data_IF_441618383825
#
_entry.id   IF_441618383825
#
_cell.length_a   1.000
_cell.length_b   1.000
_cell.length_c   1.000
_cell.angle_alpha   90.00
_cell.angle_beta   90.00
_cell.angle_gamma   90.00
#
_symmetry.space_group_name_H-M   'P 1'
#
loop_
_entity.id
_entity.type
_entity.pdbx_description
1 polymer ?
#
# COMPACT_ATOMS: atom_id res chain seq x y z
N UNK A 1 21.24 12.75 10.59
CA UNK A 1 21.60 13.98 9.80
C UNK A 1 23.36 13.52 9.33
N UNK A 2 24.43 13.60 9.91
CA UNK A 2 25.90 13.06 9.80
C UNK A 2 25.47 12.20 9.19
N UNK A 3 25.33 10.81 9.67
CA UNK A 3 24.90 9.62 9.24
C UNK A 3 24.50 9.43 8.00
N UNK A 4 23.45 10.12 7.41
CA UNK A 4 22.96 10.42 6.20
C UNK A 4 23.81 10.98 5.57
N UNK A 5 24.01 12.19 5.21
CA UNK A 5 25.48 12.80 4.56
C UNK A 5 26.01 12.17 4.49
N UNK A 6 26.96 11.43 4.93
CA UNK A 6 28.48 10.67 5.36
C UNK A 6 28.23 9.26 4.20
N UNK A 7 27.34 8.50 3.98
CA UNK A 7 27.20 8.00 2.80
C UNK A 7 27.06 8.17 1.42
N UNK A 8 27.12 9.37 1.05
CA UNK A 8 26.96 10.14 -0.28
C UNK A 8 27.44 11.05 -0.27
N UNK A 9 28.11 12.10 0.27
CA UNK A 9 28.12 13.58 0.36
C UNK A 9 29.76 13.38 -0.28
N UNK A 10 29.88 14.28 -0.96
CA UNK A 10 31.63 14.36 -1.99
C UNK A 10 31.98 12.76 -2.95
N UNK A 11 31.27 11.90 -2.80
CA UNK A 11 31.44 10.65 -3.25
C UNK A 11 30.73 10.99 -5.14
N UNK A 12 31.17 10.38 -5.94
CA UNK A 12 30.86 10.15 -7.19
C UNK A 12 29.30 10.05 -7.59
N UNK A 13 28.44 11.13 -8.05
CA UNK A 13 26.92 10.31 -8.24
C UNK A 13 26.52 8.94 -8.32
N UNK A 14 27.13 8.19 -8.93
CA UNK A 14 26.90 6.44 -9.25
C UNK A 14 27.79 5.72 -8.48
N UNK A 15 29.07 6.00 -7.17
CA UNK A 15 29.64 5.47 -6.13
C UNK A 15 28.93 5.16 -5.18
N UNK A 16 27.80 5.54 -4.91
CA UNK A 16 26.61 5.21 -3.50
C UNK A 16 26.27 4.07 -3.73
N UNK A 17 26.76 2.84 -2.47
CA UNK A 17 26.20 1.42 -2.86
C UNK A 17 24.98 1.49 -1.82
N UNK A 18 23.98 0.16 -1.39
CA UNK A 18 23.21 0.59 -0.50
C UNK A 18 24.00 0.17 0.99
N UNK A 19 25.26 -0.32 1.38
CA UNK A 19 25.58 -0.23 2.62
C UNK A 19 26.24 0.38 2.66
N UNK A 20 26.56 1.86 2.18
CA UNK A 20 26.58 2.68 2.36
C UNK A 20 25.75 3.63 3.39
N UNK A 21 24.75 3.50 3.12
CA UNK A 21 23.51 4.22 4.17
C UNK A 21 23.13 3.09 5.16
N UNK A 22 24.04 1.73 5.79
CA UNK A 22 23.87 1.13 6.86
C UNK A 22 23.55 1.84 8.34
N UNK A 23 24.56 2.81 8.48
CA UNK A 23 24.89 2.63 9.76
C UNK A 23 23.82 3.95 9.76
N UNK A 24 23.44 4.59 8.98
CA UNK A 24 22.09 5.62 8.94
C UNK A 24 20.64 4.96 9.27
N UNK A 25 20.16 3.30 8.47
CA UNK A 25 19.06 3.06 8.57
C UNK A 25 19.01 2.18 9.68
N UNK A 26 20.53 1.92 10.02
CA UNK A 26 19.79 1.10 11.67
C UNK A 26 19.37 2.04 12.74
N UNK A 27 20.06 2.97 12.47
CA UNK A 27 20.21 4.24 13.92
C UNK A 27 19.13 5.12 13.29
N UNK A 28 18.47 5.32 12.55
CA UNK A 28 16.91 5.83 12.23
C UNK A 28 15.78 5.27 12.45
N UNK A 29 16.23 4.04 11.93
CA UNK A 29 14.44 3.07 11.65
C UNK A 29 13.92 2.91 12.83
N UNK A 30 12.78 3.00 12.58
CA UNK A 30 11.50 2.98 14.04
C UNK A 30 10.90 1.52 13.73
N UNK A 31 10.26 0.80 14.79
CA UNK A 31 9.53 -0.13 14.88
C UNK A 31 8.26 -0.38 13.92
N UNK A 32 8.13 -0.84 13.12
CA UNK A 32 6.77 -1.15 12.45
C UNK A 32 5.85 -1.84 13.39
N UNK A 33 4.53 -1.25 13.41
CA UNK A 33 3.50 -1.60 13.95
C UNK A 33 3.54 -3.17 13.78
N UNK A 34 3.14 -4.51 14.96
CA UNK A 34 2.90 -5.49 14.28
C UNK A 34 1.59 -5.94 13.62
N UNK A 35 1.62 -6.62 12.21
CA UNK A 35 0.18 -6.82 11.22
C UNK A 35 0.03 -5.45 10.34
N UNK A 36 1.02 -4.73 9.80
CA UNK A 36 1.45 -3.40 9.41
C UNK A 36 2.08 -3.23 8.31
N UNK A 37 2.78 -3.84 8.46
CA UNK A 37 3.86 -3.75 7.52
C UNK A 37 3.13 -4.01 5.66
N UNK A 38 3.62 -2.96 5.08
CA UNK A 38 2.65 -3.10 3.57
C UNK A 38 3.61 -2.77 2.54
N UNK A 39 3.94 -3.57 1.89
CA UNK A 39 5.09 -3.65 0.68
C UNK A 39 4.38 -3.72 -0.30
N UNK A 40 4.64 -3.33 -1.80
CA UNK A 40 4.43 -3.11 -3.09
C UNK A 40 5.49 -2.41 -4.06
N UNK A 41 4.97 -3.24 -5.20
CA UNK A 41 6.01 -3.27 -6.44
C UNK A 41 5.62 -2.87 -7.63
N UNK A 42 6.70 -1.44 -7.97
CA UNK A 42 5.71 -0.80 -9.00
C UNK A 42 5.10 0.55 -8.90
N UNK A 43 5.87 1.46 -9.73
CA UNK A 43 5.16 2.72 -9.33
C UNK A 43 3.86 3.41 -9.72
N UNK A 44 3.54 2.42 -11.08
CA UNK A 44 1.91 2.11 -11.51
C UNK A 44 0.94 1.52 -9.88
N UNK A 45 1.34 1.13 -8.77
CA UNK A 45 0.53 1.00 -7.78
C UNK A 45 1.04 1.50 -6.54
N UNK A 46 1.66 3.03 -6.68
CA UNK A 46 2.11 3.20 -5.60
C UNK A 46 1.25 4.57 -4.71
N UNK A 47 -0.27 5.36 -5.78
CA UNK A 47 -0.61 5.94 -5.10
C UNK A 47 -2.01 5.45 -4.35
N UNK A 48 -2.15 4.40 -5.19
CA UNK A 48 -3.36 3.03 -4.52
C UNK A 48 -3.07 2.54 -3.31
N UNK A 49 -1.44 2.09 -3.35
CA UNK A 49 -1.25 1.69 -1.71
C UNK A 49 -1.18 2.57 -0.77
N UNK A 50 -0.59 4.16 -0.74
CA UNK A 50 -0.64 5.14 -0.10
C UNK A 50 -2.53 5.35 0.20
N UNK A 51 -2.99 5.45 -0.31
CA UNK A 51 -4.16 5.84 0.10
C UNK A 51 -4.90 4.51 0.75
N UNK A 52 -4.36 3.65 0.57
CA UNK A 52 -5.20 2.27 1.47
C UNK A 52 -4.49 2.21 2.59
N UNK A 53 -3.54 2.66 2.94
CA UNK A 53 -2.52 3.07 4.05
C UNK A 53 -2.72 3.71 5.05
N UNK A 54 -3.42 5.04 4.26
CA UNK A 54 -3.54 6.18 5.17
C UNK A 54 -3.10 6.52 5.97
N UNK A 55 -1.71 7.17 5.70
CA UNK A 55 -0.82 7.97 6.59
C UNK A 55 -0.28 7.07 7.84
N UNK A 56 -0.25 5.51 7.49
CA UNK A 56 -0.23 4.56 8.51
C UNK A 56 -1.27 4.34 9.38
N UNK A 57 -2.25 5.09 9.38
CA UNK A 57 -3.86 4.30 10.00
C UNK A 57 -4.34 3.21 9.85
N UNK A 58 -4.13 2.50 8.53
CA UNK A 58 -4.52 1.16 8.05
C UNK A 58 -3.21 0.12 8.00
N UNK A 59 -2.07 0.83 7.11
CA UNK A 59 -1.22 -0.34 7.32
C UNK A 59 0.61 0.86 6.98
N UNK A 60 1.70 0.24 7.18
CA UNK A 60 2.54 1.25 6.74
C UNK A 60 3.25 0.45 6.10
N UNK A 61 3.65 1.67 4.80
CA UNK A 61 4.61 1.59 4.00
C UNK A 61 5.82 2.02 4.47
N UNK A 62 7.14 1.90 3.70
CA UNK A 62 8.29 2.32 4.11
C UNK A 62 8.58 4.19 4.06
N UNK A 63 7.53 4.47 2.85
CA UNK A 63 7.68 5.79 2.65
C UNK A 63 6.32 6.69 3.90
N UNK A 64 5.92 5.67 5.10
CA UNK A 64 5.49 6.32 5.82
C UNK A 64 6.58 5.73 7.10
N UNK A 65 7.47 6.03 7.59
CA UNK A 65 8.51 5.33 8.01
C UNK A 65 9.08 7.04 8.35
N UNK A 66 9.78 7.04 9.48
CA UNK A 66 10.77 8.00 9.61
C UNK A 66 11.42 8.65 8.89
N UNK A 67 12.63 7.73 7.77
CA UNK A 67 13.16 7.88 6.91
C UNK A 67 12.65 7.63 5.71
N UNK A 68 11.71 7.00 5.28
CA UNK A 68 11.05 6.92 4.69
C UNK A 68 10.79 8.22 4.37
N UNK A 69 9.25 8.61 5.04
CA UNK A 69 8.99 10.26 5.12
C UNK A 69 9.86 11.84 4.84
N UNK A 70 11.40 11.40 5.23
CA UNK A 70 11.77 12.57 5.08
C UNK A 70 12.67 12.48 4.03
N UNK A 71 12.57 11.22 3.02
CA UNK A 71 14.12 11.36 1.72
C UNK A 71 12.79 11.41 0.73
N UNK A 72 11.45 10.39 1.02
CA UNK A 72 10.25 10.64 -0.44
C UNK A 72 10.41 11.66 -1.11
N UNK A 73 10.33 11.59 -2.36
CA UNK A 73 10.41 12.94 -3.53
C UNK A 73 11.59 14.07 -3.08
N UNK A 74 12.46 13.28 -2.36
CA UNK A 74 14.09 14.08 -2.17
C UNK A 74 14.99 13.82 -3.34
N UNK A 75 15.68 14.26 -3.94
CA UNK A 75 16.49 13.86 -5.04
C UNK A 75 17.87 14.44 -4.63
N UNK A 76 19.53 13.95 -4.27
CA UNK A 76 20.62 14.28 -3.81
C UNK A 76 21.71 13.74 -4.55
N UNK A 77 22.88 13.75 -4.31
CA UNK A 77 23.91 13.27 -4.78
C UNK A 77 25.21 14.03 -4.65
N UNK A 78 26.01 13.70 -4.34
CA UNK A 78 27.56 14.06 -4.32
C UNK A 78 28.57 14.99 -5.88
N UNK A 79 29.50 15.06 -5.24
CA UNK A 79 29.89 16.03 -6.40
C UNK A 79 31.35 15.44 -6.92
N UNK A 80 31.68 14.27 -6.08
CA UNK A 80 32.80 13.91 -6.17
C UNK A 80 34.26 14.42 -5.52
N UNK A 81 33.89 15.73 -5.23
CA UNK A 81 34.68 16.75 -4.78
C UNK A 81 34.84 17.49 -2.81
N UNK A 82 33.83 16.50 -2.28
CA UNK A 82 33.56 16.82 -1.01
C UNK A 82 32.45 17.20 -0.28
N UNK A 83 31.19 18.27 -1.75
CA UNK A 83 30.57 19.02 -1.72
C UNK A 83 29.10 17.73 -1.85
N UNK A 84 27.90 19.04 -2.33
CA UNK A 84 26.68 18.17 -2.54
C UNK A 84 27.01 18.69 -4.03
N UNK A 85 26.32 18.03 -4.76
CA UNK A 85 26.37 18.51 -6.60
C UNK A 85 24.61 19.15 -6.45
N UNK A 86 24.85 20.35 -6.78
CA UNK A 86 23.46 21.37 -6.98
C UNK A 86 23.28 21.42 -8.74
N UNK A 87 24.21 21.03 -9.28
CA UNK A 87 23.77 21.25 -11.07
C UNK A 87 22.35 20.40 -11.30
N UNK A 88 22.88 18.94 -11.13
CA UNK A 88 22.48 17.44 -11.54
C UNK A 88 22.57 16.57 -10.84
N UNK A 89 21.38 15.38 -10.67
CA UNK A 89 22.04 13.87 -10.42
C UNK A 89 21.44 13.46 -11.38
N UNK A 90 22.03 11.75 -11.53
CA UNK A 90 22.18 11.22 -12.56
C UNK A 90 20.36 10.38 -12.71
N UNK A 91 20.05 10.51 -13.83
CA UNK A 91 18.28 9.88 -13.62
C UNK A 91 17.82 8.47 -13.08
N UNK A 92 16.46 8.64 -13.33
CA UNK A 92 16.49 6.93 -12.65
C UNK A 92 17.18 5.58 -13.44
N UNK A 93 17.64 4.82 -13.30
CA UNK A 93 19.13 3.63 -13.88
C UNK A 93 20.12 4.21 -14.36
N UNK A 94 20.48 5.18 -14.45
CA UNK A 94 21.97 5.95 -15.23
C UNK A 94 22.68 5.59 -14.46
N UNK A 95 22.69 4.84 -13.40
CA UNK A 95 23.36 4.24 -12.53
C UNK A 95 23.89 2.61 -12.27
N UNK A 96 22.61 2.03 -12.51
CA UNK A 96 21.78 0.84 -12.53
C UNK A 96 21.23 0.88 -11.24
N UNK A 97 20.41 -0.51 -11.18
CA UNK A 97 19.55 -0.75 -10.09
C UNK A 97 20.13 -0.58 -8.88
N UNK A 98 19.35 -0.12 -7.93
CA UNK A 98 20.12 -0.20 -6.50
C UNK A 98 21.38 0.64 -6.23
N UNK A 99 21.88 1.55 -7.59
CA UNK A 99 23.15 2.41 -7.38
C UNK A 99 23.04 3.81 -7.54
N UNK A 100 23.66 4.38 -6.81
CA UNK A 100 23.66 6.20 -6.62
C UNK A 100 22.86 6.19 -5.77
N UNK A 101 22.98 7.44 -5.18
CA UNK A 101 22.82 8.44 -3.09
C UNK A 101 21.59 7.62 -3.40
N UNK A 102 20.22 7.78 -4.42
CA UNK A 102 18.80 8.09 -3.66
C UNK A 102 17.93 6.42 -3.78
N UNK A 103 19.03 5.68 -5.13
CA UNK A 103 18.38 4.51 -5.30
C UNK A 103 18.73 3.01 -4.22
N UNK A 104 20.55 3.70 -3.89
CA UNK A 104 21.15 3.01 -2.68
C UNK A 104 20.50 3.49 -0.99
N UNK A 105 20.01 4.23 -1.01
CA UNK A 105 19.08 4.55 0.30
C UNK A 105 17.89 3.59 0.34
N UNK A 106 17.45 3.88 -0.66
CA UNK A 106 15.65 2.75 -0.74
C UNK A 106 16.24 1.36 -0.60
N UNK A 107 17.18 0.68 -1.24
CA UNK A 107 17.40 -0.19 -1.63
C UNK A 107 17.67 -1.04 0.55
N UNK A 108 18.68 -0.20 0.70
CA UNK A 108 19.08 -0.45 2.42
C UNK A 108 17.49 -0.01 3.05
N UNK A 109 17.22 1.11 2.85
CA UNK A 109 15.55 0.89 4.15
C UNK A 109 14.74 0.15 3.66
N UNK A 110 14.92 -0.87 2.35
CA UNK A 110 13.91 -1.81 1.91
C UNK A 110 13.73 -2.62 2.46
N UNK A 111 15.41 -2.97 2.33
CA UNK A 111 16.44 -4.37 3.40
C UNK A 111 15.79 -4.22 5.15
N UNK A 112 15.95 -3.00 5.94
CA UNK A 112 15.81 -2.90 7.23
C UNK A 112 14.23 -3.15 7.53
N UNK A 113 13.41 -2.48 6.60
CA UNK A 113 12.07 -2.48 6.66
C UNK A 113 11.61 -3.86 6.69
N UNK A 114 12.24 -4.87 6.10
CA UNK A 114 11.70 -6.18 5.62
C UNK A 114 11.95 -6.67 7.18
N UNK A 115 13.11 -6.66 7.58
CA UNK A 115 13.90 -7.28 8.39
C UNK A 115 12.91 -6.93 9.63
N UNK A 116 12.35 -6.00 9.99
CA UNK A 116 11.56 -5.15 10.84
C UNK A 116 9.62 -5.94 10.96
N UNK A 117 9.54 -6.40 9.67
CA UNK A 117 8.25 -6.72 9.39
C UNK A 117 7.61 -7.40 10.39
N UNK A 118 6.80 -8.02 11.27
CA UNK A 118 5.87 -9.27 11.76
C UNK A 118 4.70 -9.15 11.68
N UNK A 119 3.90 -10.29 12.03
CA UNK A 119 2.66 -10.58 11.90
C UNK A 119 2.16 -10.66 10.83
N UNK A 120 1.15 -10.12 10.23
CA UNK A 120 0.35 -10.13 9.17
C UNK A 120 1.14 -8.69 8.04
N UNK A 121 1.80 -9.08 6.63
CA UNK A 121 2.18 -8.21 6.16
C UNK A 121 1.37 -8.51 4.90
N UNK A 122 1.31 -7.23 3.79
CA UNK A 122 0.75 -7.35 2.57
C UNK A 122 1.52 -6.87 1.81
N UNK A 123 1.33 -7.17 0.40
CA UNK A 123 2.02 -6.63 -0.84
C UNK A 123 1.08 -6.48 -2.00
N UNK A 124 0.90 -5.13 -2.37
CA UNK A 124 0.31 -4.82 -3.51
C UNK A 124 1.05 -5.09 -4.88
N UNK A 125 0.05 -5.65 -6.03
CA UNK A 125 0.52 -5.26 -7.05
C UNK A 125 -0.67 -5.44 -8.28
N UNK A 126 -0.18 -4.35 -9.33
CA UNK A 126 -0.69 -4.13 -10.46
C UNK A 126 -0.96 -5.26 -11.06
N UNK A 127 -2.30 -5.77 -11.59
CA UNK A 127 -2.63 -7.00 -12.53
C UNK A 127 -2.50 -6.47 -13.95
N UNK A 128 -1.80 -5.13 -14.34
CA UNK A 128 -1.50 -4.67 -15.50
C UNK A 128 -0.25 -4.28 -15.66
N UNK A 129 0.40 -5.03 -15.02
CA UNK A 129 2.30 -4.53 -15.26
C UNK A 129 2.83 -5.68 -16.19
N UNK A 130 3.57 -4.79 -17.32
CA UNK A 130 4.28 -5.73 -18.18
C UNK A 130 4.84 -6.58 -17.81
N UNK A 131 5.23 -7.70 -18.33
CA UNK A 131 6.32 -8.94 -18.02
C UNK A 131 5.47 -9.68 -16.40
N UNK A 132 4.70 -9.14 -15.82
CA UNK A 132 3.60 -9.61 -14.55
C UNK A 132 3.62 -8.80 -13.62
N UNK A 133 2.38 -8.80 -12.64
CA UNK A 133 2.81 -8.46 -11.35
C UNK A 133 3.86 -8.14 -10.56
N UNK A 134 4.33 -9.47 -10.02
CA UNK A 134 5.55 -9.71 -9.47
C UNK A 134 7.06 -9.56 -10.41
N UNK A 135 7.59 -9.03 -10.48
CA UNK A 135 9.36 -8.75 -11.26
C UNK A 135 10.12 -9.76 -10.48
N UNK A 136 11.33 -10.84 -10.97
CA UNK A 136 12.32 -11.03 -10.37
C UNK A 136 13.66 -10.42 -10.15
N UNK A 137 13.50 -9.86 -11.54
CA UNK A 137 14.55 -9.04 -11.36
C UNK A 137 14.09 -7.62 -11.27
N UNK A 138 15.40 -6.90 -10.75
CA UNK A 138 15.11 -4.80 -11.05
C UNK A 138 14.24 -4.68 -10.32
N UNK A 139 13.85 -5.82 -8.95
CA UNK A 139 12.56 -5.32 -7.82
C UNK A 139 13.34 -5.05 -6.51
N UNK A 140 12.75 -3.54 -6.02
CA UNK A 140 12.89 -3.65 -4.55
C UNK A 140 12.78 -4.59 -3.63
N UNK A 141 11.18 -5.03 -3.62
CA UNK A 141 10.40 -6.59 -3.23
C UNK A 141 11.03 -7.42 -3.72
N UNK A 142 11.67 -8.10 -4.70
CA UNK A 142 12.29 -8.71 -4.77
C UNK A 142 13.67 -9.04 -4.23
N UNK A 143 14.57 -8.35 -4.19
CA UNK A 143 15.10 -7.78 -4.16
C UNK A 143 15.55 -7.44 -3.14
N UNK A 144 15.65 -6.67 -2.32
CA UNK A 144 16.21 -6.34 -1.06
C UNK A 144 14.40 -6.77 0.26
N UNK A 145 13.32 -6.66 0.16
CA UNK A 145 12.51 -7.04 1.04
C UNK A 145 12.13 -8.62 1.00
N UNK A 146 11.49 -9.38 0.00
CA UNK A 146 10.94 -10.35 -0.01
C UNK A 146 12.08 -11.71 1.06
N UNK A 147 13.55 -11.04 0.00
CA UNK A 147 14.60 -12.21 0.34
C UNK A 147 15.17 -12.09 1.71
N UNK A 148 15.10 -10.76 2.60
CA UNK A 148 15.54 -10.12 4.24
C UNK A 148 14.20 -10.65 4.55
N UNK A 149 12.90 -11.01 4.77
CA UNK A 149 12.06 -11.17 5.51
C UNK A 149 12.79 -12.26 6.69
N UNK A 150 12.17 -11.58 7.88
CA UNK A 150 12.25 -12.75 8.68
C UNK A 150 11.52 -13.81 8.98
N UNK A 151 11.37 -15.33 8.56
CA UNK A 151 10.16 -15.99 7.74
C UNK A 151 9.58 -16.51 9.40
N UNK A 152 9.99 -16.32 10.26
CA UNK A 152 9.40 -16.73 12.11
C UNK A 152 8.66 -16.03 12.73
N UNK A 153 9.06 -14.69 11.67
CA UNK A 153 7.64 -13.24 12.55
C UNK A 153 6.62 -13.19 11.65
N UNK A 154 6.82 -13.36 10.87
CA UNK A 154 5.40 -13.51 9.35
C UNK A 154 4.65 -14.52 9.80
N UNK A 155 3.26 -14.47 10.15
CA UNK A 155 2.44 -15.07 10.41
C UNK A 155 1.59 -14.93 9.27
N UNK A 156 1.35 -14.27 8.04
CA UNK A 156 0.68 -14.37 7.01
C UNK A 156 1.24 -13.23 6.01
N UNK A 157 1.54 -13.55 4.54
CA UNK A 157 1.39 -12.57 3.62
C UNK A 157 0.43 -12.43 2.94
N UNK A 158 -0.69 -11.67 3.03
CA UNK A 158 -1.73 -11.14 2.18
C UNK A 158 -0.84 -10.57 0.44
N UNK A 159 -1.38 -11.52 -0.27
CA UNK A 159 -0.75 -10.71 -1.32
C UNK A 159 -1.87 -10.29 -2.69
N UNK A 160 -2.06 -8.82 -3.00
CA UNK A 160 -3.12 -8.38 -3.16
C UNK A 160 -3.03 -7.88 -4.55
N UNK A 161 -3.83 -8.62 -5.92
CA UNK A 161 -3.39 -7.72 -7.56
C UNK A 161 -4.93 -7.47 -7.54
N UNK A 162 -4.51 -6.16 -7.93
CA UNK A 162 -5.21 -4.98 -8.31
C UNK A 162 -5.20 -4.85 -9.58
N UNK A 163 -6.72 -4.53 -10.56
CA UNK A 163 -6.95 -4.33 -11.25
C UNK A 163 -7.52 -3.12 -11.15
N UNK A 164 -7.40 -2.21 -11.74
CA UNK A 164 -7.69 -0.56 -11.85
C UNK A 164 -8.94 -0.75 -12.46
N UNK A 165 -9.97 0.26 -12.24
CA UNK A 165 -11.74 -0.26 -12.12
C UNK A 165 -11.86 -0.37 -13.10
N UNK A 166 -11.41 1.07 -14.66
CA UNK A 166 -11.61 0.86 -16.37
C UNK A 166 -10.63 0.07 -16.79
N UNK A 167 -10.05 -0.82 -16.43
CA UNK A 167 -9.48 -1.64 -16.72
C UNK A 167 -10.23 -3.41 -16.73
N UNK A 168 -9.63 -4.53 -17.77
CA UNK A 168 -9.43 -5.71 -17.30
C UNK A 168 -8.60 -6.10 -16.85
N UNK A 169 -8.67 -7.47 -15.87
CA UNK A 169 -7.30 -7.81 -15.19
C UNK A 169 -6.95 -8.56 -16.19
N UNK A 170 -5.31 -8.50 -16.66
CA UNK A 170 -4.66 -9.05 -17.28
C UNK A 170 -3.97 -10.19 -16.82
N UNK A 171 -3.52 -9.99 -15.33
CA UNK A 171 -3.21 -10.89 -14.01
C UNK A 171 -3.98 -11.07 -13.44
N UNK A 172 -4.05 -12.51 -12.66
CA UNK A 172 -4.29 -12.60 -11.39
C UNK A 172 -3.72 -13.29 -10.05
N UNK A 173 -4.01 -13.89 -9.33
CA UNK A 173 -3.84 -14.83 -8.42
C UNK A 173 -3.33 -16.19 -8.64
N UNK A 174 -3.63 -16.21 -9.90
CA UNK A 174 -3.23 -17.70 -10.66
C UNK A 174 -2.48 -17.30 -11.73
N UNK A 175 -1.70 -16.73 -12.15
CA UNK A 175 -0.85 -15.90 -13.10
C UNK A 175 0.32 -16.16 -12.52
N UNK A 176 0.91 -16.44 -13.38
CA UNK A 176 2.37 -17.34 -13.75
C UNK A 176 3.66 -16.80 -12.79
N UNK A 177 3.76 -15.54 -12.60
CA UNK A 177 4.42 -14.41 -12.20
C UNK A 177 4.01 -14.62 -10.34
N UNK A 178 2.87 -14.29 -10.52
CA UNK A 178 2.39 -15.11 -8.65
C UNK A 178 2.53 -15.90 -8.42
N UNK A 179 2.40 -16.90 -8.87
CA UNK A 179 2.84 -18.53 -8.54
C UNK A 179 4.16 -18.53 -8.41
N UNK A 180 4.86 -18.00 -9.15
CA UNK A 180 6.21 -17.87 -8.72
C UNK A 180 6.80 -17.19 -7.46
N UNK A 181 6.27 -15.92 -7.10
CA UNK A 181 6.67 -15.25 -5.42
C UNK A 181 5.28 -16.54 -4.41
N UNK A 182 4.58 -16.71 -4.78
CA UNK A 182 3.53 -18.24 -3.44
C UNK A 182 4.96 -19.28 -3.73
N UNK A 183 5.46 -19.61 -4.58
CA UNK A 183 6.50 -20.59 -4.54
C UNK A 183 7.84 -20.22 -3.69
N UNK A 184 8.30 -19.15 -3.80
CA UNK A 184 9.39 -18.74 -3.14
C UNK A 184 8.56 -18.38 -1.45
N UNK A 185 7.90 -18.04 -0.67
CA UNK A 185 7.02 -17.98 -0.33
C UNK A 185 7.04 -19.03 0.93
N UNK A 186 6.47 -20.31 0.26
CA UNK A 186 6.32 -21.67 0.66
C UNK A 186 7.61 -22.01 0.77
N UNK A 187 8.84 -21.76 -0.37
CA UNK A 187 9.91 -22.07 0.55
C UNK A 187 10.89 -21.71 1.62
N UNK A 188 10.05 -20.38 2.18
CA UNK A 188 10.54 -19.88 3.52
C UNK A 188 9.55 -20.09 4.34
N UNK A 189 8.66 -21.16 4.19
CA UNK A 189 7.35 -21.58 5.35
C UNK A 189 6.55 -20.41 5.71
N UNK A 190 6.37 -19.64 4.72
CA UNK A 190 5.70 -18.06 4.85
C UNK A 190 3.93 -18.46 4.03
N UNK A 191 3.48 -18.41 5.44
CA UNK A 191 1.96 -18.60 5.10
C UNK A 191 1.46 -17.80 4.45
N UNK A 192 0.28 -17.24 3.50
CA UNK A 192 0.05 -16.62 2.08
C UNK A 192 -1.89 -16.81 1.91
N UNK A 193 -1.78 -15.58 1.60
CA UNK A 193 -3.68 -16.03 0.72
C UNK A 193 -3.18 -15.01 -0.47
N UNK A 194 -3.76 -15.19 -1.33
CA UNK A 194 -4.14 -13.72 -2.31
C UNK A 194 -5.24 -13.78 -2.89
N UNK A 195 -5.86 -12.58 -3.32
CA UNK A 195 -6.63 -12.09 -3.54
C UNK A 195 -6.70 -10.91 -4.72
N UNK A 196 -7.96 -11.36 -5.34
CA UNK A 196 -7.96 -10.70 -6.94
C UNK A 196 -9.22 -9.35 -5.93
N UNK A 197 -8.84 -7.82 -6.68
CA UNK A 197 -9.05 -6.87 -5.83
C UNK A 197 -10.26 -7.28 -4.89
N UNK A 198 -9.63 -7.06 -3.56
CA UNK A 198 -10.36 -7.69 -2.36
C UNK A 198 -10.84 -6.21 -2.35
N UNK A 199 -12.38 -6.52 -1.62
CA UNK A 199 -13.85 -5.09 -1.53
C UNK A 199 -13.26 -4.35 -1.02
N UNK A 200 -12.52 -4.27 0.30
CA UNK A 200 -12.03 -2.85 0.75
C UNK A 200 -11.03 -2.03 0.11
N UNK A 201 -10.51 -2.48 -0.88
CA UNK A 201 -9.12 -1.74 -2.09
C UNK A 201 -10.51 -1.78 -3.01
N UNK A 202 -11.31 -2.51 -3.01
CA UNK A 202 -11.86 -2.49 -4.22
C UNK A 202 -12.62 -0.95 -4.38
N UNK A 203 -13.55 -0.90 -3.16
CA UNK A 203 -14.42 0.45 -2.85
C UNK A 203 -13.63 1.55 -2.87
N UNK A 204 -11.81 1.65 -2.30
CA UNK A 204 -11.36 2.62 -2.93
C UNK A 204 -10.92 3.48 -3.72
N UNK A 205 -10.88 1.96 -5.06
CA UNK A 205 -10.98 2.39 -6.21
C UNK A 205 -12.00 3.06 -6.90
N UNK A 206 -12.96 2.89 -6.24
CA UNK A 206 -14.32 3.44 -6.64
C UNK A 206 -14.93 4.37 -6.25
N UNK A 207 -13.41 5.50 -5.56
CA UNK A 207 -13.93 6.66 -4.98
C UNK A 207 -13.65 7.58 -5.94
N UNK A 208 -12.73 7.32 -7.07
CA UNK A 208 -12.61 8.34 -8.31
C UNK A 208 -13.92 7.73 -9.62
N UNK A 209 -14.23 6.84 -9.18
CA UNK A 209 -14.94 6.22 -10.74
C UNK A 209 -16.24 5.48 -10.07
N UNK A 210 -17.12 6.63 -9.70
CA UNK A 210 -18.13 6.30 -8.49
C UNK A 210 -19.58 5.89 -9.54
N UNK A 211 -19.13 6.36 -11.11
CA UNK A 211 -20.50 6.12 -11.89
C UNK A 211 -19.86 4.57 -12.54
N UNK A 212 -18.85 4.35 -12.77
CA UNK A 212 -18.77 2.98 -13.41
C UNK A 212 -19.52 1.97 -12.81
N UNK A 213 -20.05 0.61 -13.73
CA UNK A 213 -20.85 -0.11 -13.57
C UNK A 213 -20.34 -1.25 -12.38
N UNK A 214 -18.94 -1.20 -12.15
CA UNK A 214 -18.63 -2.31 -10.91
C UNK A 214 -18.68 -1.58 -9.54
N UNK A 215 -18.74 0.02 -9.89
CA UNK A 215 -18.90 0.70 -8.58
C UNK A 215 -19.88 0.91 -8.12
N UNK A 216 -20.86 0.35 -9.00
CA UNK A 216 -22.67 0.99 -8.96
C UNK A 216 -23.21 0.11 -7.59
N UNK A 217 -22.96 0.59 -5.75
CA UNK A 217 -23.65 -0.06 -5.47
C UNK A 217 -25.27 -0.56 -5.70
N UNK A 218 -25.49 -1.83 -4.61
CA UNK A 218 -26.95 -1.88 -4.85
C UNK A 218 -27.65 -0.84 -4.62
N UNK A 219 -28.60 -0.03 -5.31
CA UNK A 219 -29.16 0.22 -5.01
C UNK A 219 -30.77 -0.10 -4.17
N UNK A 220 -30.77 0.16 -2.88
CA UNK A 220 -31.27 -0.50 -2.23
C UNK A 220 -33.01 0.45 -2.01
N UNK A 221 -33.43 0.37 -3.80
CA UNK A 221 -34.79 0.87 -4.07
C UNK A 221 -35.66 -0.31 -3.98
N UNK A 222 -35.92 -0.77 -2.64
CA UNK A 222 -36.31 -2.30 -1.99
C UNK A 222 -37.03 -2.20 -0.72
N UNK A 223 -36.06 -1.21 0.34
CA UNK A 223 -36.71 -1.12 1.86
C UNK A 223 -37.42 0.21 1.47
N UNK A 224 -38.49 0.11 1.18
CA UNK A 224 -39.46 1.50 1.64
C UNK A 224 -40.11 0.16 2.76
N UNK A 225 -39.25 0.94 3.75
CA UNK A 225 -39.97 0.33 5.61
C UNK A 225 -41.24 0.78 5.04
N UNK A 226 -42.31 0.06 4.84
CA UNK A 226 -43.93 0.69 5.32
C UNK A 226 -43.84 0.66 6.55
N UNK A 227 -43.32 1.74 7.17
CA UNK A 227 -44.42 2.06 8.31
C UNK A 227 -45.60 2.53 8.21
N UNK A 228 -46.30 1.09 8.12
CA UNK A 228 -47.27 1.14 8.43
C UNK A 228 -48.63 2.24 9.39
N UNK A 229 -48.66 3.31 8.20
CA UNK A 229 -49.61 4.09 8.67
C UNK A 229 -50.65 3.75 9.25
N UNK A 230 -50.94 3.21 10.40
CA UNK A 230 -51.94 3.27 11.32
C UNK A 230 -52.32 4.59 12.42
N UNK A 231 -52.14 5.54 10.99
CA UNK A 231 -52.35 6.50 12.43
C UNK A 231 -53.72 7.18 12.26
N UNK A 232 -54.67 6.89 13.31
CA UNK A 232 -56.06 7.42 13.69
C UNK A 232 -56.92 7.60 12.86
N UNK A 233 -57.86 6.30 13.05
CA UNK A 233 -59.41 5.98 12.94
C UNK A 233 -60.23 5.76 14.05
N UNK A 234 -58.97 5.58 15.14
CA UNK A 234 -60.10 5.37 16.52
C UNK A 234 -59.82 6.35 17.78
N UNK A 235 -60.03 7.81 16.98
CA UNK A 235 -60.88 8.54 17.80
C UNK A 235 -61.70 10.06 17.22
N UNK A 236 -62.21 9.42 16.39
CA UNK A 236 -63.33 9.61 15.46
C UNK A 236 -64.49 9.12 15.97
N UNK A 237 -64.44 8.04 16.88
CA UNK A 237 -65.88 7.53 17.10
C UNK A 237 -66.12 7.78 19.04
N UNK A 238 -65.03 7.73 19.23
CA UNK A 238 -65.55 8.44 20.98
C UNK A 238 -65.65 10.37 20.81
N UNK A 239 -65.87 10.94 19.87
CA UNK A 239 -66.02 12.39 20.26
C UNK A 239 -67.56 12.63 19.59
N UNK A 240 -68.09 11.61 19.07
CA UNK A 240 -69.56 11.50 18.87
C UNK A 240 -70.83 10.88 19.38
N UNK A 241 -69.92 10.15 20.69
CA UNK A 241 -70.69 9.52 21.49
C UNK A 241 -71.10 10.56 22.88
N UNK A 242 -70.55 11.91 23.40
CA UNK A 242 -70.10 12.56 24.29
C UNK A 242 -70.71 14.11 23.51
N UNK A 243 -71.46 14.03 22.79
CA UNK A 243 -72.18 14.99 22.44
C UNK A 243 -74.15 15.19 22.46
N UNK A 244 -74.57 14.09 22.69
CA UNK A 244 -75.50 13.81 22.52
C UNK A 244 -76.67 13.64 24.16
N UNK A 245 -75.35 14.05 24.89
CA UNK A 245 -75.73 14.35 26.71
C UNK A 245 -75.92 15.18 27.07
N UNK A 246 -76.13 16.27 26.41
CA UNK A 246 -76.33 17.89 27.23
C UNK A 246 -76.72 18.71 26.52
N UNK A 247 -78.36 18.67 26.80
CA UNK A 247 -79.29 19.76 26.40
C UNK A 247 -80.76 19.19 26.73
N UNK A 248 -81.38 19.73 27.38
CA UNK A 248 -82.62 19.22 27.43
C UNK A 248 -83.82 20.01 26.86
#
# INVERSE_FOLDING_TARGET
MELFSVAWLGKEPCDVEPNDYKDFVESASITIPKDMSNFWDGWDIYDTVRSYSREGQRTWTLDYTLIGYLINGFYFCGDGKGGVNTESCPDDGECGFAVGAVDAFWAEASKHFSISAEGLSRVFFNSSRPGGPFQTEESFFSEFELCNLTPEKISLMDIYVLTDVRQSPQHDCDSVSINNLKSILDSKSIPYNCWDNPRDVFHQLCIDYDDHEDCTFLNDDGAVHKQSFFLITCIAFIVLQFTTKDTS
#
